data_IF_011005431939
#
_entry.id   IF_011005431939
#
_cell.length_a   1.000
_cell.length_b   1.000
_cell.length_c   1.000
_cell.angle_alpha   90.00
_cell.angle_beta   90.00
_cell.angle_gamma   90.00
#
_symmetry.space_group_name_H-M   'P 1'
#
loop_
_entity.id
_entity.type
_entity.pdbx_description
1 polymer ?
#
# COMPACT_ATOMS: atom_id res chain seq x y z
N UNK A 1 0.37 -19.95 -8.78
CA UNK A 1 1.31 -18.76 -9.14
C UNK A 1 0.35 -17.78 -10.16
N UNK A 2 -0.62 -17.54 -9.80
CA UNK A 2 -2.14 -16.86 -10.72
C UNK A 2 -2.82 -15.77 -10.05
N UNK A 3 -2.94 -15.54 -8.63
CA UNK A 3 -3.32 -14.72 -7.88
C UNK A 3 -2.62 -12.65 -8.02
N UNK A 4 -1.57 -12.76 -8.30
CA UNK A 4 -1.09 -11.35 -7.85
C UNK A 4 -1.93 -10.26 -9.59
N UNK A 5 -1.79 -10.92 -10.40
CA UNK A 5 -2.44 -10.11 -11.72
C UNK A 5 -4.42 -9.67 -11.41
N UNK A 6 -4.99 -10.75 -10.63
CA UNK A 6 -6.32 -10.29 -10.37
C UNK A 6 -6.78 -9.08 -9.50
N UNK A 7 -5.85 -9.06 -8.35
CA UNK A 7 -5.93 -8.04 -6.98
C UNK A 7 -5.89 -6.22 -7.76
N UNK A 8 -4.59 -6.76 -8.94
CA UNK A 8 -4.40 -5.40 -9.24
C UNK A 8 -5.20 -4.73 -10.43
N UNK A 9 -6.17 -5.93 -10.71
CA UNK A 9 -7.39 -5.15 -11.65
C UNK A 9 -8.34 -4.94 -11.18
N UNK A 10 -8.61 -5.38 -10.16
CA UNK A 10 -9.76 -5.19 -9.29
C UNK A 10 -9.63 -4.05 -8.52
N UNK A 11 -8.42 -3.39 -8.07
CA UNK A 11 -7.78 -2.44 -7.38
C UNK A 11 -8.20 -1.20 -8.19
N UNK A 12 -7.92 -1.22 -9.62
CA UNK A 12 -8.08 -0.21 -10.76
C UNK A 12 -9.53 -0.18 -11.32
N UNK A 13 -10.17 -1.16 -10.94
CA UNK A 13 -11.38 -0.95 -11.37
C UNK A 13 -12.57 -0.50 -10.21
N UNK A 14 -11.87 -0.84 -9.18
CA UNK A 14 -12.62 -0.31 -7.40
C UNK A 14 -12.29 1.58 -7.49
N UNK A 15 -10.89 1.87 -7.86
CA UNK A 15 -10.65 3.10 -7.98
C UNK A 15 -11.10 4.26 -9.05
N UNK A 16 -11.43 3.20 -10.28
CA UNK A 16 -11.97 3.90 -11.35
C UNK A 16 -13.76 4.15 -11.24
N UNK A 17 -14.23 3.28 -10.19
CA UNK A 17 -15.74 3.37 -9.95
C UNK A 17 -15.70 4.38 -9.25
N UNK A 18 -15.09 4.75 -8.04
CA UNK A 18 -15.28 5.43 -7.20
C UNK A 18 -15.15 6.90 -7.69
N UNK A 19 -13.88 6.95 -8.66
CA UNK A 19 -13.73 8.40 -9.56
C UNK A 19 -14.96 8.89 -10.14
N UNK A 20 -15.86 8.02 -10.81
CA UNK A 20 -16.65 7.47 -11.54
C UNK A 20 -18.14 8.43 -10.80
N UNK A 21 -18.57 7.65 -9.95
CA UNK A 21 -19.60 7.97 -8.86
C UNK A 21 -19.44 9.01 -7.87
N UNK A 22 -18.45 9.05 -7.17
CA UNK A 22 -18.39 10.37 -6.65
C UNK A 22 -16.94 11.50 -6.57
N UNK A 23 -16.55 10.90 -7.75
CA UNK A 23 -15.43 12.17 -7.84
C UNK A 23 -13.94 11.50 -7.60
N UNK A 24 -12.89 12.41 -7.35
CA UNK A 24 -11.60 12.38 -7.47
C UNK A 24 -11.13 11.62 -5.88
N UNK A 25 -10.73 10.57 -5.46
CA UNK A 25 -10.53 9.97 -4.07
C UNK A 25 -9.29 10.95 -3.52
N UNK A 26 -9.72 11.19 -2.41
CA UNK A 26 -8.67 11.52 -0.90
C UNK A 26 -7.34 10.35 -1.06
N UNK A 27 -6.69 10.80 -0.56
CA UNK A 27 -5.31 9.68 -0.48
C UNK A 27 -5.88 8.87 0.54
N UNK A 28 -7.11 9.28 1.76
CA UNK A 28 -7.41 8.29 2.26
C UNK A 28 -8.16 7.39 2.16
N UNK A 29 -9.30 7.94 1.05
CA UNK A 29 -10.20 6.81 0.75
C UNK A 29 -9.51 6.02 -0.28
N UNK A 30 -8.89 6.38 -1.16
CA UNK A 30 -7.74 5.55 -1.82
C UNK A 30 -6.73 4.58 -1.08
N UNK A 31 -6.23 4.85 -0.25
CA UNK A 31 -5.82 3.77 0.49
C UNK A 31 -6.80 2.87 1.53
N UNK A 32 -7.58 2.77 1.95
CA UNK A 32 -9.08 2.65 2.00
C UNK A 32 -9.94 1.37 0.82
N UNK A 33 -9.71 1.88 -0.61
CA UNK A 33 -10.41 0.99 -1.47
C UNK A 33 -9.04 0.12 -1.51
N UNK A 34 -7.95 0.79 -1.61
CA UNK A 34 -6.54 -0.33 -2.05
C UNK A 34 -6.48 -1.71 -0.84
N UNK A 35 -7.39 -1.43 0.22
CA UNK A 35 -7.00 -2.01 1.84
C UNK A 35 -8.28 -3.06 1.47
N UNK A 36 -9.09 -2.72 1.41
CA UNK A 36 -10.61 -3.46 1.19
C UNK A 36 -10.45 -4.30 0.09
N UNK A 37 -9.80 -4.05 -1.21
CA UNK A 37 -9.95 -4.80 -1.99
C UNK A 37 -8.31 -5.63 -2.19
N UNK A 38 -7.26 -5.42 -1.49
CA UNK A 38 -6.78 -6.04 -1.23
C UNK A 38 -7.41 -7.06 -0.78
N UNK A 39 -7.80 -7.08 0.87
CA UNK A 39 -8.70 -8.05 1.75
C UNK A 39 -9.29 -9.00 1.19
N UNK A 40 -10.20 -8.51 0.57
CA UNK A 40 -11.22 -9.36 -0.50
C UNK A 40 -10.24 -10.14 -1.92
N UNK A 41 -8.87 -10.30 -1.83
CA UNK A 41 -8.27 -10.67 -3.31
C UNK A 41 -7.77 -11.73 -2.19
N UNK A 42 -7.03 -11.70 -0.99
CA UNK A 42 -6.42 -12.42 0.02
C UNK A 42 -7.69 -13.57 1.10
N UNK A 43 -8.63 -12.79 1.18
CA UNK A 43 -9.57 -13.90 2.27
C UNK A 43 -11.04 -14.04 1.50
N UNK A 44 -11.07 -13.55 -0.37
CA UNK A 44 -11.97 -13.95 -0.80
C UNK A 44 -13.25 -12.69 -0.60
N UNK A 45 -13.95 -12.73 -1.05
CA UNK A 45 -15.48 -11.91 -1.03
C UNK A 45 -15.77 -12.04 0.00
N UNK A 46 -16.65 -11.06 1.06
CA UNK A 46 -17.52 -11.20 2.58
C UNK A 46 -18.29 -11.96 1.85
N UNK A 47 -18.29 -13.10 2.14
CA UNK A 47 -19.38 -14.73 1.27
C UNK A 47 -20.60 -14.25 2.27
N UNK A 48 -21.42 -14.04 1.26
CA UNK A 48 -23.59 -14.43 1.71
C UNK A 48 -24.13 -13.62 2.51
N UNK A 49 -23.37 -12.43 3.93
CA UNK A 49 -24.03 -11.81 4.62
C UNK A 49 -23.82 -12.68 5.64
N UNK A 50 -23.23 -14.09 5.24
CA UNK A 50 -23.26 -15.15 6.92
C UNK A 50 -21.91 -15.00 7.56
N UNK A 51 -21.91 -14.52 8.67
CA UNK A 51 -20.72 -13.88 9.39
C UNK A 51 -19.54 -14.98 9.33
N UNK A 52 -18.85 -15.46 8.91
CA UNK A 52 -17.89 -16.71 8.72
C UNK A 52 -17.33 -16.43 10.35
N UNK A 53 -18.40 -17.48 11.39
CA UNK A 53 -18.13 -17.43 12.79
C UNK A 53 -16.67 -18.61 12.76
N UNK A 54 -15.51 -18.40 12.94
CA UNK A 54 -14.28 -18.43 13.42
C UNK A 54 -14.90 -19.11 15.19
N UNK A 55 -15.08 -20.08 15.32
CA UNK A 55 -15.07 -20.68 16.71
C UNK A 55 -13.37 -20.84 17.28
N UNK A 56 -13.05 -19.90 17.98
CA UNK A 56 -11.47 -19.70 18.38
C UNK A 56 -12.20 -19.30 20.05
N UNK A 57 -11.40 -20.12 20.70
CA UNK A 57 -11.33 -19.51 22.28
C UNK A 57 -11.16 -18.11 22.84
N UNK A 58 -11.61 -17.64 23.63
CA UNK A 58 -11.37 -16.69 23.86
C UNK A 58 -9.96 -15.83 23.77
N UNK A 59 -9.07 -16.77 24.11
CA UNK A 59 -7.32 -16.40 24.96
C UNK A 59 -6.71 -16.56 23.02
N UNK A 60 -7.20 -17.47 22.29
CA UNK A 60 -6.49 -17.51 20.84
C UNK A 60 -7.01 -16.53 20.70
N UNK A 61 -7.93 -15.85 20.13
CA UNK A 61 -8.48 -14.73 19.57
C UNK A 61 -8.34 -13.92 19.87
N UNK A 62 -7.61 -13.31 21.11
CA UNK A 62 -7.34 -11.98 21.99
C UNK A 62 -5.79 -12.14 21.24
N UNK A 63 -4.92 -13.07 21.19
CA UNK A 63 -3.68 -13.73 21.29
C UNK A 63 -3.40 -13.43 19.19
N UNK A 64 -4.59 -13.74 18.89
CA UNK A 64 -4.74 -13.21 17.25
C UNK A 64 -4.77 -11.68 17.03
N UNK A 65 -5.68 -11.27 17.84
CA UNK A 65 -5.62 -9.82 17.68
C UNK A 65 -4.47 -9.09 17.83
N UNK A 66 -3.75 -9.52 18.99
CA UNK A 66 -2.81 -8.74 19.25
C UNK A 66 -1.60 -8.87 18.67
N UNK A 67 -1.47 -10.34 17.58
CA UNK A 67 -0.07 -10.64 16.95
C UNK A 67 -0.62 -9.50 15.65
N UNK A 68 -2.15 -9.49 15.05
CA UNK A 68 -2.23 -9.19 13.90
C UNK A 68 -2.24 -7.31 13.81
N UNK A 69 -2.06 -6.73 14.88
CA UNK A 69 -1.89 -5.05 15.43
C UNK A 69 -0.10 -5.10 15.61
N UNK A 70 0.69 -6.05 15.79
CA UNK A 70 2.03 -5.83 15.94
C UNK A 70 2.42 -6.33 14.64
N UNK A 71 1.82 -6.69 13.37
CA UNK A 71 2.68 -6.93 12.58
C UNK A 71 1.95 -6.05 11.40
N UNK A 72 0.82 -5.31 11.49
CA UNK A 72 0.42 -4.21 10.67
C UNK A 72 1.11 -2.90 11.49
N UNK A 73 1.71 -2.72 12.55
CA UNK A 73 2.52 -1.82 13.08
C UNK A 73 3.98 -1.92 12.65
N UNK A 74 4.15 -2.96 12.13
CA UNK A 74 5.67 -3.84 11.63
C UNK A 74 5.23 -3.02 10.40
N UNK A 75 4.58 -3.90 9.58
CA UNK A 75 4.43 -3.62 8.15
C UNK A 75 4.47 -1.58 7.94
N UNK A 76 3.61 -0.90 8.99
CA UNK A 76 3.62 0.33 8.52
C UNK A 76 4.85 1.25 8.71
N UNK A 77 5.90 0.84 9.91
CA UNK A 77 7.16 1.55 10.18
C UNK A 77 7.89 1.05 9.07
N UNK A 78 7.80 -0.55 8.63
CA UNK A 78 8.54 -0.56 7.50
C UNK A 78 8.88 -0.03 6.34
N UNK A 79 7.14 0.43 5.96
CA UNK A 79 7.11 1.07 4.81
C UNK A 79 7.30 2.73 4.51
N UNK A 80 7.17 3.13 6.03
CA UNK A 80 7.45 4.60 6.60
C UNK A 80 9.03 4.73 5.93
N UNK A 81 9.89 3.61 6.15
CA UNK A 81 11.84 3.43 6.55
C UNK A 81 11.93 3.62 5.15
N UNK A 82 11.05 2.67 4.78
CA UNK A 82 11.61 2.63 3.55
C UNK A 82 11.36 3.89 2.09
N UNK A 83 10.32 4.53 2.54
CA UNK A 83 9.57 5.92 2.06
C UNK A 83 10.94 6.85 2.36
N UNK A 84 11.17 7.15 3.58
CA UNK A 84 12.39 7.60 3.89
C UNK A 84 13.32 7.39 3.08
N UNK A 85 13.93 6.56 2.97
CA UNK A 85 15.52 6.16 2.24
C UNK A 85 14.81 6.54 0.49
N UNK A 86 13.89 5.76 -0.05
CA UNK A 86 13.88 6.43 -1.30
C UNK A 86 13.59 7.50 -1.68
N UNK A 87 13.31 8.62 -0.70
CA UNK A 87 13.45 10.12 -0.66
C UNK A 87 14.95 10.69 -1.07
N UNK A 88 16.33 10.09 0.10
CA UNK A 88 17.43 10.48 0.08
C UNK A 88 18.28 10.17 -1.01
N UNK A 89 17.73 8.87 -1.35
CA UNK A 89 18.51 8.27 -2.85
C UNK A 89 17.97 9.39 -4.11
N UNK A 90 16.40 9.92 -4.27
CA UNK A 90 15.95 11.03 -5.04
C UNK A 90 16.95 12.08 -4.90
N UNK A 91 17.02 12.60 -3.70
CA UNK A 91 17.76 14.00 -3.45
C UNK A 91 19.52 13.34 -4.03
N UNK A 92 20.10 12.66 -3.21
CA UNK A 92 21.30 12.33 -3.94
C UNK A 92 21.46 12.29 -5.30
N UNK A 93 20.35 11.52 -6.04
CA UNK A 93 20.41 11.57 -7.28
C UNK A 93 20.52 13.14 -8.40
N UNK A 94 19.36 13.66 -7.59
CA UNK A 94 19.28 15.20 -8.39
C UNK A 94 20.33 15.91 -7.60
N UNK A 95 21.27 16.05 -6.43
CA UNK A 95 22.66 16.60 -6.56
C UNK A 95 23.32 16.19 -7.28
N UNK A 96 24.13 14.84 -7.68
CA UNK A 96 24.64 14.00 -8.51
C UNK A 96 24.76 14.65 -10.04
N UNK A 97 22.97 14.84 -10.83
CA UNK A 97 22.70 15.11 -11.98
C UNK A 97 23.46 16.76 -11.42
N UNK A 98 22.93 17.83 -11.30
CA UNK A 98 23.56 19.21 -10.73
C UNK A 98 24.77 19.19 -10.96
N UNK A 99 25.58 18.24 -9.51
CA UNK A 99 27.08 18.10 -10.00
C UNK A 99 27.60 18.65 -11.46
N UNK A 100 27.09 17.41 -12.24
CA UNK A 100 27.47 17.04 -13.79
C UNK A 100 27.08 18.24 -14.77
N UNK A 101 25.84 18.76 -14.41
CA UNK A 101 25.74 20.40 -15.01
C UNK A 101 26.62 21.19 -15.02
N UNK A 102 26.74 21.47 -13.82
CA UNK A 102 28.14 22.38 -13.07
C UNK A 102 29.22 21.70 -13.90
N UNK A 103 30.09 20.89 -13.51
CA UNK A 103 31.28 20.36 -14.31
C UNK A 103 31.09 20.38 -15.60
N UNK A 104 30.56 20.24 -16.19
CA UNK A 104 30.31 20.26 -18.01
C UNK A 104 30.21 21.95 -18.29
N UNK A 105 29.01 22.87 -17.59
CA UNK A 105 29.36 24.00 -17.64
C UNK A 105 30.85 24.74 -17.52
N UNK A 106 31.69 24.39 -16.80
CA UNK A 106 32.76 24.54 -15.99
C UNK A 106 33.74 24.08 -16.97
N UNK A 107 33.64 23.28 -17.57
CA UNK A 107 34.83 22.48 -18.71
C UNK A 107 34.75 23.36 -20.03
N UNK A 108 33.50 23.15 -20.16
CA UNK A 108 32.61 24.15 -21.44
C UNK A 108 32.87 25.95 -21.74
N UNK A 109 33.66 26.62 -20.30
CA UNK A 109 34.02 27.74 -20.37
C UNK A 109 35.55 28.22 -20.30
#
# INVERSE_FOLDING_TARGET
MYKQTSVGSDIKAALAAHKELVGKPSVEQANGIVACSGLHGELGYLDDGVPTVYSLDEDTRDRLIVHARQDAAHALLNTISLLQLRRADRRLAVAGVLLLIYIAIRVSL
#
